data_IF_662627469300
#
_entry.id   IF_662627469300
#
_cell.length_a   1.000
_cell.length_b   1.000
_cell.length_c   1.000
_cell.angle_alpha   90.00
_cell.angle_beta   90.00
_cell.angle_gamma   90.00
#
_symmetry.space_group_name_H-M   'P 1'
#
loop_
_entity.id
_entity.type
_entity.pdbx_description
1 polymer ?
#
# COMPACT_ATOMS: atom_id res chain seq x y z
N UNK A 1 -12.71 -8.74 0.48
CA UNK A 1 -11.33 -9.78 0.28
C UNK A 1 -9.73 -8.91 0.46
N UNK A 2 -9.14 -9.69 0.59
CA UNK A 2 -7.38 -9.55 0.61
C UNK A 2 -6.75 -9.51 -0.63
N UNK A 3 -6.08 -8.12 -1.13
CA UNK A 3 -5.52 -7.85 -2.12
C UNK A 3 -4.02 -7.32 -1.83
N UNK A 4 -3.12 -7.67 -3.13
CA UNK A 4 -1.60 -7.31 -3.04
C UNK A 4 -1.12 -6.85 -4.43
N UNK A 5 -0.07 -5.94 -4.16
CA UNK A 5 0.32 -6.27 -5.35
C UNK A 5 1.99 -6.84 -5.19
N UNK A 6 2.23 -7.64 -6.14
CA UNK A 6 3.02 -8.64 -5.82
C UNK A 6 3.97 -9.19 -7.22
N UNK A 7 5.20 -9.36 -6.80
CA UNK A 7 6.19 -10.31 -8.27
C UNK A 7 6.32 -11.67 -7.68
N UNK A 8 5.97 -12.69 -8.95
CA UNK A 8 7.37 -13.95 -8.78
C UNK A 8 8.47 -13.87 -8.23
N UNK A 9 8.85 -14.22 -7.18
CA UNK A 9 10.55 -14.04 -6.87
C UNK A 9 11.19 -13.77 -8.45
N UNK A 10 11.41 -14.43 -9.17
CA UNK A 10 11.83 -14.25 -10.71
C UNK A 10 11.00 -14.69 -11.65
N UNK A 11 11.21 -13.99 -12.64
CA UNK A 11 11.68 -12.16 -12.62
C UNK A 11 11.39 -11.18 -11.92
N UNK A 12 12.41 -10.49 -11.44
CA UNK A 12 11.54 -9.66 -10.23
C UNK A 12 11.36 -8.46 -11.50
N UNK A 13 10.03 -7.80 -10.80
CA UNK A 13 9.03 -6.96 -11.13
C UNK A 13 9.18 -5.70 -10.52
N UNK A 14 9.61 -4.66 -10.47
CA UNK A 14 8.95 -3.65 -9.72
C UNK A 14 7.93 -3.31 -9.24
N UNK A 15 7.09 -3.22 -9.85
CA UNK A 15 5.53 -2.55 -9.49
C UNK A 15 4.64 -3.97 -9.31
N UNK A 16 5.22 -5.01 -10.02
CA UNK A 16 4.57 -6.47 -9.57
C UNK A 16 2.96 -6.21 -10.46
N UNK A 17 2.05 -7.53 -10.12
CA UNK A 17 0.78 -7.86 -10.44
C UNK A 17 -0.10 -7.10 -9.40
N UNK A 18 -1.57 -7.06 -9.57
CA UNK A 18 -2.26 -7.17 -8.59
C UNK A 18 -3.00 -8.49 -8.63
N UNK A 19 -3.00 -8.93 -6.84
CA UNK A 19 -3.27 -10.13 -7.08
C UNK A 19 -4.25 -10.42 -5.61
N UNK A 20 -5.33 -10.95 -5.31
CA UNK A 20 -6.26 -11.52 -4.38
C UNK A 20 -5.45 -12.95 -3.72
N UNK A 21 -5.55 -13.03 -2.71
CA UNK A 21 -4.90 -13.63 -1.39
C UNK A 21 -5.42 -14.08 -1.24
N UNK A 22 -6.04 -15.66 -0.93
CA UNK A 22 -6.69 -17.07 -1.07
C UNK A 22 -5.83 -18.19 0.05
N UNK A 23 -6.10 -17.83 1.52
CA UNK A 23 -5.37 -19.12 2.03
C UNK A 23 -3.50 -18.42 1.27
N UNK A 24 -3.00 -19.82 1.16
CA UNK A 24 -1.48 -20.48 0.74
C UNK A 24 -1.42 -19.92 -0.64
N UNK A 25 -2.14 -19.02 -1.15
CA UNK A 25 -2.02 -18.72 -2.68
C UNK A 25 -2.23 -17.38 -2.84
N UNK A 26 -1.87 -16.75 -3.97
CA UNK A 26 -1.96 -15.27 -4.77
C UNK A 26 -2.66 -15.77 -6.12
N UNK A 27 -3.75 -15.21 -6.88
CA UNK A 27 -4.74 -15.59 -7.55
C UNK A 27 -4.56 -14.14 -8.80
N UNK A 28 -3.60 -13.70 -9.25
CA UNK A 28 -3.34 -12.76 -9.73
C UNK A 28 -4.78 -12.65 -10.76
N UNK A 29 -4.60 -11.26 -10.82
CA UNK A 29 -6.29 -10.40 -11.72
C UNK A 29 -5.57 -9.50 -12.55
N UNK A 30 -6.23 -9.73 -13.38
CA UNK A 30 -5.74 -9.31 -15.23
C UNK A 30 -6.28 -7.93 -14.63
N UNK A 31 -5.58 -6.97 -13.94
CA UNK A 31 -5.70 -5.50 -13.82
C UNK A 31 -3.74 -4.96 -13.90
N UNK A 32 -3.66 -3.88 -14.25
CA UNK A 32 -2.68 -3.14 -14.27
C UNK A 32 -1.89 -3.00 -12.91
N UNK A 33 -2.83 -2.32 -11.98
CA UNK A 33 -2.50 -1.74 -10.48
C UNK A 33 -3.93 -2.05 -9.80
N UNK A 34 -3.39 -2.40 -8.42
CA UNK A 34 -4.83 -2.02 -7.78
C UNK A 34 -5.73 -0.95 -7.66
N UNK A 35 -4.79 0.34 -8.18
CA UNK A 35 -6.25 1.31 -8.47
C UNK A 35 -6.70 0.93 -9.86
N UNK A 36 -5.71 0.46 -11.23
CA UNK A 36 -6.57 0.83 -12.04
C UNK A 36 -7.72 -0.99 -11.96
N UNK A 37 -7.82 -1.95 -10.62
CA UNK A 37 -9.00 -2.72 -10.17
C UNK A 37 -9.74 -1.67 -9.98
N UNK A 38 -9.48 -0.62 -8.83
CA UNK A 38 -10.41 -0.47 -7.77
C UNK A 38 -11.49 0.54 -8.90
N UNK A 39 -10.37 1.93 -9.83
CA UNK A 39 -11.28 2.30 -11.21
C UNK A 39 -12.40 1.59 -11.81
N UNK A 40 -12.05 0.29 -11.79
CA UNK A 40 -12.54 -0.61 -12.69
C UNK A 40 -13.98 -1.46 -12.63
N UNK A 41 -14.18 -1.17 -11.12
CA UNK A 41 -15.14 -1.57 -10.31
C UNK A 41 -14.80 -2.81 -9.23
N UNK A 42 -14.04 -3.15 -9.25
CA UNK A 42 -13.06 -4.00 -8.24
C UNK A 42 -13.47 -5.26 -8.75
N UNK A 43 -13.80 -5.49 -10.11
CA UNK A 43 -13.89 -6.73 -10.44
C UNK A 43 -12.88 -7.19 -11.88
N UNK A 44 -12.00 -8.02 -11.95
CA UNK A 44 -11.21 -8.64 -12.25
C UNK A 44 -11.39 -10.19 -12.76
N UNK A 45 -10.65 -10.21 -14.49
CA UNK A 45 -10.87 -11.70 -14.42
C UNK A 45 -9.48 -12.63 -13.68
N UNK A 46 -9.60 -13.31 -13.40
CA UNK A 46 -8.36 -14.29 -12.91
C UNK A 46 -8.03 -14.75 -13.99
N UNK A 47 -6.14 -14.20 -13.78
CA UNK A 47 -5.20 -14.98 -14.84
C UNK A 47 -4.32 -16.19 -14.53
N UNK A 48 -3.64 -16.07 -13.55
CA UNK A 48 -2.96 -17.71 -12.71
C UNK A 48 -2.89 -16.96 -11.59
N UNK A 49 -2.17 -18.82 -10.95
CA UNK A 49 -2.27 -19.32 -9.62
C UNK A 49 -0.73 -19.15 -8.85
N UNK A 50 -0.41 -18.48 -7.78
CA UNK A 50 0.93 -18.81 -7.75
C UNK A 50 1.29 -18.89 -5.80
N UNK A 51 1.84 -19.87 -5.65
CA UNK A 51 2.04 -20.35 -4.21
C UNK A 51 2.78 -19.24 -3.28
N UNK A 52 2.20 -18.87 -1.94
CA UNK A 52 2.54 -17.16 -1.09
C UNK A 52 3.72 -17.35 -1.10
N UNK A 53 4.37 -18.16 -0.74
CA UNK A 53 5.63 -18.73 -0.11
C UNK A 53 6.86 -18.20 -1.58
N UNK A 54 6.15 -18.13 -2.84
CA UNK A 54 7.24 -18.33 -3.95
C UNK A 54 7.09 -16.45 -4.48
N UNK A 55 5.98 -15.86 -3.78
CA UNK A 55 6.12 -14.52 -3.90
C UNK A 55 7.10 -13.22 -3.12
N UNK A 56 7.00 -12.16 -3.68
CA UNK A 56 7.46 -10.81 -2.87
C UNK A 56 6.55 -10.25 -3.38
N UNK A 57 6.12 -9.74 -2.12
CA UNK A 57 5.34 -8.37 -2.03
C UNK A 57 5.35 -7.24 -2.18
N UNK A 58 4.59 -6.49 -3.13
CA UNK A 58 4.89 -4.66 -3.20
C UNK A 58 4.06 -3.91 -2.74
N UNK A 59 4.59 -2.70 -2.61
CA UNK A 59 3.99 -1.74 -2.22
C UNK A 59 2.60 -1.42 -3.02
N UNK A 60 1.47 -1.94 -2.37
CA UNK A 60 0.10 -1.95 -2.78
C UNK A 60 -0.35 -0.68 -4.13
N UNK A 61 0.08 0.47 -3.97
CA UNK A 61 -0.10 1.44 -4.58
C UNK A 61 1.44 2.48 -4.27
N UNK A 62 2.49 1.84 -5.64
CA UNK A 62 4.22 2.86 -6.09
C UNK A 62 3.93 3.59 -6.26
N UNK A 63 2.91 4.25 -7.14
CA UNK A 63 2.88 5.80 -7.26
C UNK A 63 1.25 6.68 -7.07
N UNK A 64 1.07 6.64 -6.08
CA UNK A 64 -0.21 7.48 -6.23
C UNK A 64 0.19 8.99 -6.38
N UNK A 65 -1.07 9.81 -7.01
CA UNK A 65 -0.71 11.13 -7.30
C UNK A 65 -0.89 12.20 -6.07
N UNK A 66 -0.78 11.62 -4.82
CA UNK A 66 -0.65 12.17 -3.58
C UNK A 66 -1.34 11.10 -2.38
N UNK A 67 -0.41 11.17 -1.19
CA UNK A 67 -0.34 11.15 -0.12
C UNK A 67 -0.75 11.85 1.15
N UNK A 68 -2.02 12.05 1.78
CA UNK A 68 -2.45 12.27 2.89
C UNK A 68 -2.53 12.03 4.22
N UNK A 69 -1.43 12.81 4.69
CA UNK A 69 -1.73 12.40 6.85
C UNK A 69 -2.61 12.74 7.16
N UNK A 70 -3.26 12.28 7.90
CA UNK A 70 -4.37 12.66 8.63
C UNK A 70 -3.67 13.16 10.01
N UNK A 71 -3.97 14.14 11.36
CA UNK A 71 -4.17 14.15 12.12
C UNK A 71 -5.14 14.22 13.32
N UNK A 72 -4.84 13.98 14.38
CA UNK A 72 -6.22 13.58 15.35
C UNK A 72 -7.33 14.87 15.27
N UNK A 73 -6.97 15.54 14.79
CA UNK A 73 -7.69 16.73 15.06
C UNK A 73 -9.13 16.79 13.19
N UNK A 74 -8.20 15.76 12.25
CA UNK A 74 -8.79 15.40 10.82
C UNK A 74 -8.29 16.46 10.23
N UNK A 75 -7.01 17.40 10.56
CA UNK A 75 -6.05 18.63 9.77
C UNK A 75 -5.81 16.74 8.61
N UNK A 76 -4.73 17.58 7.65
CA UNK A 76 -3.75 16.88 7.27
C UNK A 76 -2.34 17.70 6.46
N UNK A 77 -1.56 16.99 5.95
CA UNK A 77 0.01 17.46 5.41
C UNK A 77 -0.07 16.60 3.94
N UNK A 78 0.45 17.24 3.07
CA UNK A 78 0.77 16.07 2.07
C UNK A 78 2.05 15.23 2.44
N UNK A 79 2.38 14.12 2.30
CA UNK A 79 3.63 13.71 2.23
C UNK A 79 4.25 12.90 0.77
N UNK A 80 5.04 13.34 0.24
CA UNK A 80 5.73 12.90 -0.76
C UNK A 80 5.59 11.38 -0.94
N UNK A 81 4.71 10.91 -2.49
CA UNK A 81 4.49 9.70 -3.34
C UNK A 81 5.17 9.58 -3.52
N UNK A 82 6.65 9.49 -3.68
CA UNK A 82 8.08 9.42 -4.15
C UNK A 82 8.85 8.78 -3.60
N UNK A 83 8.39 8.53 -2.22
CA UNK A 83 9.26 8.36 -0.77
C UNK A 83 8.54 6.78 -0.57
N UNK A 84 7.74 6.36 -1.35
CA UNK A 84 6.65 4.97 -0.87
C UNK A 84 8.16 3.73 -1.29
N UNK A 85 8.25 2.99 -0.17
CA UNK A 85 8.70 1.54 -0.55
C UNK A 85 7.67 0.07 0.35
N UNK A 86 8.26 -0.77 -0.51
CA UNK A 86 7.71 -1.77 0.36
C UNK A 86 8.26 -2.49 1.35
N UNK A 87 7.11 -3.04 2.10
CA UNK A 87 7.96 -3.42 3.59
C UNK A 87 9.45 -3.63 3.81
N UNK A 88 9.61 -4.46 2.92
CA UNK A 88 11.30 -4.76 2.99
C UNK A 88 12.21 -4.49 2.36
N UNK A 89 11.78 -2.90 2.01
CA UNK A 89 12.67 -1.92 1.54
C UNK A 89 12.98 -1.13 2.87
N UNK A 90 14.98 -1.11 2.42
CA UNK A 90 15.64 -0.22 3.46
C UNK A 90 15.04 1.30 4.01
N UNK A 91 14.43 2.15 4.40
CA UNK A 91 14.28 3.59 4.56
C UNK A 91 15.40 4.06 4.22
N UNK A 92 16.62 3.76 4.70
CA UNK A 92 18.09 4.45 4.18
C UNK A 92 18.30 6.05 5.27
N UNK A 93 17.62 5.84 6.23
CA UNK A 93 18.01 6.95 7.50
C UNK A 93 18.10 6.11 8.01
N UNK A 94 19.65 6.01 8.94
CA UNK A 94 19.58 5.61 10.48
C UNK A 94 18.86 6.29 11.37
N UNK A 95 18.25 5.27 12.51
CA UNK A 95 17.81 6.01 14.17
C UNK A 95 16.25 6.62 13.06
N UNK A 96 16.20 6.39 12.44
CA UNK A 96 14.27 6.66 12.22
C UNK A 96 13.20 5.92 12.85
N UNK A 97 12.83 6.81 13.50
CA UNK A 97 11.27 5.97 14.48
C UNK A 97 10.05 5.78 13.28
N UNK A 98 9.35 4.95 13.91
CA UNK A 98 8.29 4.33 13.39
C UNK A 98 7.02 4.72 13.48
N UNK A 99 5.68 5.42 12.60
CA UNK A 99 4.47 6.07 13.63
C UNK A 99 3.82 5.25 12.55
N UNK A 100 3.19 3.91 13.37
CA UNK A 100 2.49 3.27 12.72
C UNK A 100 1.06 3.80 12.67
N UNK A 101 0.30 3.81 11.06
CA UNK A 101 -0.98 4.22 10.89
C UNK A 101 -1.93 3.41 9.79
N UNK A 102 -3.18 3.63 9.48
CA UNK A 102 -3.80 3.11 9.08
C UNK A 102 -4.24 4.10 7.18
N UNK A 103 -3.80 3.81 6.36
CA UNK A 103 -3.97 3.98 5.20
C UNK A 103 -5.86 3.71 4.49
N UNK A 104 -6.43 4.34 3.86
CA UNK A 104 -7.33 4.69 2.75
C UNK A 104 -6.87 4.54 1.46
N UNK A 105 -6.93 3.90 0.82
CA UNK A 105 -6.50 3.46 -0.95
C UNK A 105 -8.20 3.88 -1.04
N UNK A 106 -7.89 5.46 -2.30
CA UNK A 106 -9.19 5.87 -2.54
C UNK A 106 -9.33 5.51 -4.30
N UNK A 107 -10.28 4.62 -4.42
CA UNK A 107 -10.60 4.26 -6.12
C UNK A 107 -12.04 5.21 -6.48
N UNK A 108 -12.14 4.31 -7.20
CA UNK A 108 -13.21 5.23 -8.33
C UNK A 108 -14.03 6.24 -7.43
N UNK A 109 -14.49 7.13 -8.31
CA UNK A 109 -15.58 8.27 -7.59
C UNK A 109 -15.41 8.67 -5.99
N UNK A 110 -14.18 8.49 -5.86
CA UNK A 110 -13.23 8.97 -4.35
C UNK A 110 -13.63 7.77 -3.26
N UNK A 111 -14.58 6.89 -3.93
CA UNK A 111 -14.86 5.72 -2.66
C UNK A 111 -13.36 5.10 -2.31
N UNK A 112 -13.56 4.74 -0.94
CA UNK A 112 -12.55 3.88 -0.30
C UNK A 112 -12.26 2.67 -0.97
N UNK A 113 -11.71 1.81 -1.68
CA UNK A 113 -10.87 0.73 -2.48
C UNK A 113 -10.93 -0.21 -1.51
N UNK A 114 -10.01 -0.06 -0.36
CA UNK A 114 -9.58 -0.97 0.72
C UNK A 114 -8.09 0.10 1.85
N UNK A 115 -7.95 -0.44 2.86
CA UNK A 115 -7.67 -0.20 4.06
C UNK A 115 -6.13 -1.02 3.96
N UNK A 116 -5.12 -0.14 4.16
CA UNK A 116 -3.70 -1.27 4.50
C UNK A 116 -2.90 -0.50 5.19
N UNK A 117 -1.81 -0.92 5.99
CA UNK A 117 -0.92 -1.07 7.59
C UNK A 117 0.23 0.19 6.41
N UNK A 118 0.44 1.47 7.28
CA UNK A 118 1.62 2.57 6.45
C UNK A 118 2.04 2.87 7.79
N UNK A 119 3.74 2.60 7.46
CA UNK A 119 4.83 3.54 8.45
C UNK A 119 4.82 4.87 7.88
N UNK A 120 4.63 5.79 8.66
CA UNK A 120 5.33 7.09 8.30
C UNK A 120 7.37 7.13 9.24
N UNK A 121 8.12 7.01 8.38
CA UNK A 121 9.32 7.30 8.99
C UNK A 121 9.63 8.69 9.36
N UNK A 122 10.01 8.41 10.81
CA UNK A 122 10.69 10.37 11.07
C UNK A 122 12.06 10.15 11.63
N UNK A 123 12.77 10.86 11.45
CA UNK A 123 14.61 11.39 11.41
C UNK A 123 14.11 12.58 11.83
N UNK A 124 14.29 12.45 13.58
CA UNK A 124 14.01 13.93 14.35
C UNK A 124 15.89 14.88 13.97
N UNK A 125 17.07 13.64 13.55
CA UNK A 125 18.08 14.56 13.56
C UNK A 125 18.11 15.22 12.10
N UNK A 126 17.34 15.22 11.05
CA UNK A 126 16.86 15.74 9.86
C UNK A 126 16.02 17.17 10.31
N UNK A 127 16.16 18.24 9.06
CA UNK A 127 15.95 19.64 9.19
C UNK A 127 14.63 19.60 8.90
N UNK A 128 13.55 20.39 9.02
CA UNK A 128 12.51 20.81 8.66
C UNK A 128 12.15 19.60 7.14
N UNK A 129 11.00 19.90 6.19
CA UNK A 129 10.87 18.82 5.78
C UNK A 129 11.55 17.26 5.27
N UNK A 130 12.32 17.28 5.69
CA UNK A 130 13.43 16.02 5.64
C UNK A 130 13.30 15.56 6.85
N UNK A 131 12.79 15.74 7.78
CA UNK A 131 12.40 14.49 8.78
C UNK A 131 11.60 13.92 8.32
N UNK A 132 10.46 13.57 7.60
CA UNK A 132 9.45 12.90 7.08
C UNK A 132 9.33 12.70 5.45
N UNK A 133 10.15 12.97 4.76
CA UNK A 133 10.08 13.55 3.27
C UNK A 133 10.45 11.38 2.40
N UNK A 134 11.98 11.21 3.10
CA UNK A 134 12.92 10.62 2.90
C UNK A 134 11.95 8.69 2.82
N UNK A 135 10.59 8.29 3.45
CA UNK A 135 10.03 6.94 3.30
C UNK A 135 8.94 7.32 3.68
N UNK A 136 8.18 6.21 2.94
CA UNK A 136 6.76 5.97 3.40
C UNK A 136 6.21 3.88 3.51
N UNK A 137 6.17 3.56 4.10
CA UNK A 137 6.19 1.93 3.67
C UNK A 137 4.64 1.55 3.76
N UNK A 138 4.49 1.23 2.49
CA UNK A 138 2.54 0.79 2.53
C UNK A 138 2.76 -0.51 2.51
N UNK A 139 1.76 -1.50 2.88
CA UNK A 139 1.44 -2.99 2.19
C UNK A 139 1.70 -3.74 3.22
N UNK A 140 1.83 -4.81 3.04
CA UNK A 140 1.52 -5.63 2.03
C UNK A 140 0.58 -5.84 1.66
N UNK A 141 -0.79 -5.75 2.37
CA UNK A 141 -2.11 -6.07 1.83
C UNK A 141 -2.73 -5.21 1.92
N UNK A 142 -3.88 -4.97 1.08
CA UNK A 142 -4.90 -4.13 1.26
C UNK A 142 -6.45 -4.83 1.34
N UNK A 143 -7.06 -4.42 2.83
CA UNK A 143 -8.37 -4.93 3.21
C UNK A 143 -9.36 -4.64 2.47
N UNK A 144 -10.72 -4.73 1.44
CA UNK A 144 -11.31 -4.23 0.99
C UNK A 144 -12.85 -3.74 1.89
N UNK A 145 -13.59 -3.10 2.57
CA UNK A 145 -14.53 -2.99 2.83
C UNK A 145 -15.60 -3.71 3.41
N UNK A 146 -15.61 -4.95 2.80
CA UNK A 146 -16.48 -6.36 2.78
C UNK A 146 -16.01 -6.95 4.29
N UNK A 147 -14.61 -6.55 4.02
CA UNK A 147 -13.80 -7.64 5.38
C UNK A 147 -14.01 -7.17 6.68
N UNK A 148 -14.99 -5.54 6.56
CA UNK A 148 -14.44 -4.72 7.94
C UNK A 148 -13.77 -3.49 7.88
N UNK A 149 -14.30 -2.64 9.01
CA UNK A 149 -12.77 -1.47 8.99
C UNK A 149 -11.78 -2.00 9.75
N UNK A 150 -11.08 -1.42 9.69
CA UNK A 150 -10.24 -1.46 10.61
C UNK A 150 -10.59 -0.68 11.98
N UNK A 151 -9.57 -1.46 13.15
CA UNK A 151 -10.08 -0.40 14.29
C UNK A 151 -9.11 1.22 14.12
N UNK A 152 -10.13 1.84 15.01
CA UNK A 152 -10.03 3.49 14.77
C UNK A 152 -10.19 4.20 13.54
N UNK A 153 -10.72 3.27 12.57
CA UNK A 153 -11.05 4.03 11.33
C UNK A 153 -12.77 4.35 11.43
N UNK A 154 -13.58 5.76 11.86
CA UNK A 154 -14.41 6.17 12.04
C UNK A 154 -14.84 7.47 10.74
N UNK A 155 -14.19 7.47 9.89
CA UNK A 155 -14.39 8.43 8.81
C UNK A 155 -15.04 7.78 7.33
#
# INVERSE_FOLDING_TARGET
>A
MKLCMFSPREPFLERGWPGRIDGDRVIQLAAQTLQAFFTGGGQAREHAEHPLADVVFRAPVLHPPSVRLFDEAGDFVFANPAAIKAVDDDPGVPEAEQLERVAAIVGADGAIGGFTPLVEWVAPQLRGAKQRDFALTLGPVVTTPDEGMPPGVDW
#
